data_IF_235224055910
#
_entry.id   IF_235224055910
#
_cell.length_a   1.000
_cell.length_b   1.000
_cell.length_c   1.000
_cell.angle_alpha   90.00
_cell.angle_beta   90.00
_cell.angle_gamma   90.00
#
_symmetry.space_group_name_H-M   'P 1'
#
loop_
_entity.id
_entity.type
_entity.pdbx_description
1 polymer ?
#
# COMPACT_ATOMS: atom_id res chain seq x y z
N UNK A 1 2.53 25.34 -11.44
CA UNK A 1 2.43 25.64 -12.87
C UNK A 1 0.88 24.48 -12.83
N UNK A 2 0.48 23.49 -12.48
CA UNK A 2 -0.74 22.91 -12.59
C UNK A 2 -1.87 23.09 -11.57
N UNK A 3 -1.58 23.99 -10.52
CA UNK A 3 -2.10 24.12 -9.39
C UNK A 3 -3.06 25.30 -9.59
N UNK A 4 -2.73 26.42 -10.67
CA UNK A 4 -3.76 27.71 -11.12
C UNK A 4 -4.45 27.20 -12.50
N UNK A 5 -5.39 27.94 -12.64
CA UNK A 5 -6.54 27.67 -13.59
C UNK A 5 -5.98 27.81 -15.00
N UNK A 6 -5.72 26.55 -15.72
CA UNK A 6 -4.38 26.43 -16.61
C UNK A 6 -5.23 27.02 -17.94
N UNK A 7 -6.11 27.22 -18.06
CA UNK A 7 -6.58 27.99 -18.90
C UNK A 7 -6.58 29.98 -19.41
N UNK A 8 -6.08 30.15 -18.04
CA UNK A 8 -5.71 31.79 -18.42
C UNK A 8 -3.93 31.88 -19.03
N UNK A 9 -3.32 30.55 -18.52
CA UNK A 9 -2.08 30.67 -19.37
C UNK A 9 -1.80 29.27 -20.63
N UNK A 10 -2.59 28.55 -21.08
CA UNK A 10 -3.04 28.09 -22.17
C UNK A 10 -3.70 29.12 -23.23
N UNK A 11 -3.05 30.35 -23.28
CA UNK A 11 -3.91 31.55 -24.09
C UNK A 11 -3.46 31.38 -25.23
N UNK A 12 -2.27 30.75 -25.78
CA UNK A 12 -1.83 30.27 -26.84
C UNK A 12 -1.48 28.69 -26.95
N UNK A 13 -2.70 27.63 -28.34
CA UNK A 13 -2.25 26.36 -28.34
C UNK A 13 -3.10 25.51 -27.34
N UNK A 14 -4.69 25.15 -27.89
CA UNK A 14 -5.06 23.73 -27.54
C UNK A 14 -4.74 22.90 -28.35
N UNK A 15 -3.44 22.95 -28.00
CA UNK A 15 -2.91 21.38 -28.66
C UNK A 15 -2.95 20.15 -27.60
N UNK A 16 -4.06 18.97 -28.30
CA UNK A 16 -4.32 17.86 -27.07
C UNK A 16 -2.87 17.06 -26.89
N UNK A 17 -2.29 16.75 -25.47
CA UNK A 17 -1.45 15.91 -25.59
C UNK A 17 -1.49 14.39 -25.72
N UNK A 18 -0.88 13.57 -25.96
CA UNK A 18 -0.93 11.97 -25.79
C UNK A 18 -0.69 11.52 -24.48
N UNK A 19 0.35 12.81 -23.56
CA UNK A 19 0.91 12.18 -22.24
C UNK A 19 0.75 13.38 -21.38
N UNK A 20 0.27 13.27 -20.44
CA UNK A 20 0.55 14.22 -19.03
C UNK A 20 1.02 13.71 -17.96
N UNK A 21 2.19 13.99 -17.52
CA UNK A 21 3.24 13.56 -16.48
C UNK A 21 2.79 14.55 -14.95
N UNK A 22 2.94 14.26 -14.23
CA UNK A 22 2.86 14.58 -12.60
C UNK A 22 3.89 13.90 -11.76
N UNK A 23 4.98 14.52 -11.65
CA UNK A 23 5.96 14.12 -10.84
C UNK A 23 6.22 15.00 -9.28
N UNK A 24 5.51 15.99 -9.32
CA UNK A 24 5.77 16.79 -7.94
C UNK A 24 3.75 17.42 -8.14
N UNK A 25 3.42 17.87 -6.64
CA UNK A 25 2.47 18.38 -6.03
C UNK A 25 0.99 18.15 -6.29
N UNK A 26 0.77 16.71 -6.90
CA UNK A 26 0.13 15.63 -6.87
C UNK A 26 -1.01 16.12 -5.19
N UNK A 27 0.07 15.74 -4.01
CA UNK A 27 -0.11 15.65 -3.06
C UNK A 27 -0.48 17.17 -2.60
N UNK A 28 -0.31 18.25 -2.90
CA UNK A 28 -0.54 19.72 -2.64
C UNK A 28 -1.83 20.02 -3.62
N UNK A 29 -2.49 18.93 -4.33
CA UNK A 29 -3.80 19.27 -4.28
C UNK A 29 -5.12 18.56 -3.46
N UNK A 30 -4.60 17.49 -2.95
CA UNK A 30 -5.30 16.62 -1.83
C UNK A 30 -5.70 17.39 -0.72
N UNK A 31 -5.11 18.93 -0.98
CA UNK A 31 -5.90 19.52 0.48
C UNK A 31 -7.40 19.64 0.56
N UNK A 32 -8.36 19.93 -1.12
CA UNK A 32 -9.59 19.55 -1.05
C UNK A 32 -9.86 18.85 -2.11
N UNK A 33 -11.08 18.13 -1.88
CA UNK A 33 -11.71 17.46 -3.01
C UNK A 33 -11.69 18.07 -4.03
N UNK A 34 -12.43 19.42 -4.12
CA UNK A 34 -12.54 20.47 -5.36
C UNK A 34 -11.26 20.80 -6.31
N UNK A 35 -9.85 21.02 -5.10
CA UNK A 35 -8.54 21.26 -5.87
C UNK A 35 -8.46 20.02 -6.87
N UNK A 36 -8.48 18.35 -6.16
CA UNK A 36 -8.09 17.33 -6.87
C UNK A 36 -8.85 17.18 -7.65
N UNK A 37 -10.16 17.54 -7.97
CA UNK A 37 -10.93 17.33 -9.12
C UNK A 37 -10.80 18.19 -10.16
N UNK A 38 -10.89 19.72 -9.80
CA UNK A 38 -10.05 20.63 -10.81
C UNK A 38 -8.89 20.51 -11.83
N UNK A 39 -7.91 19.28 -10.71
CA UNK A 39 -6.62 19.26 -11.29
C UNK A 39 -6.79 17.64 -12.77
N UNK A 40 -7.44 16.97 -12.40
CA UNK A 40 -7.80 15.73 -13.70
C UNK A 40 -8.83 16.25 -13.76
N UNK A 41 -9.74 17.12 -14.27
CA UNK A 41 -10.53 17.85 -15.08
C UNK A 41 -9.75 18.62 -16.35
N UNK A 42 -9.05 19.20 -15.90
CA UNK A 42 -7.63 19.77 -16.26
C UNK A 42 -6.82 19.07 -17.22
N UNK A 43 -6.26 17.71 -16.51
CA UNK A 43 -5.48 17.30 -16.99
C UNK A 43 -5.75 16.06 -17.86
N UNK A 44 -7.45 15.54 -18.15
CA UNK A 44 -8.64 15.29 -18.95
C UNK A 44 -8.58 16.34 -20.29
N UNK A 45 -8.22 17.29 -19.80
CA UNK A 45 -9.36 18.22 -20.98
C UNK A 45 -7.80 18.40 -22.05
N UNK A 46 -6.68 18.34 -21.50
CA UNK A 46 -5.25 18.15 -22.26
C UNK A 46 -5.24 17.28 -23.02
N UNK A 47 -5.78 15.86 -22.88
CA UNK A 47 -5.19 14.56 -23.37
C UNK A 47 -6.41 14.18 -24.30
N UNK A 48 -5.57 13.86 -25.65
CA UNK A 48 -6.64 12.95 -26.63
C UNK A 48 -6.69 11.82 -25.90
N UNK A 49 -8.19 11.29 -26.62
CA UNK A 49 -8.42 10.15 -26.31
C UNK A 49 -7.52 8.85 -26.40
N UNK A 50 -7.47 7.76 -25.68
CA UNK A 50 -6.07 7.17 -25.50
C UNK A 50 -4.93 7.35 -25.19
N UNK A 51 -4.94 8.51 -24.24
CA UNK A 51 -3.64 9.73 -24.47
C UNK A 51 -4.06 9.05 -22.18
N UNK A 52 -2.70 8.81 -21.87
CA UNK A 52 -1.98 8.77 -20.87
C UNK A 52 -1.65 9.84 -19.09
N UNK A 53 -2.18 9.97 -18.36
CA UNK A 53 -1.85 10.60 -16.69
C UNK A 53 -1.54 9.62 -16.04
N UNK A 54 0.51 10.56 -16.00
CA UNK A 54 0.57 8.97 -14.95
C UNK A 54 2.09 10.36 -14.41
N UNK A 55 2.89 9.90 -13.58
CA UNK A 55 3.38 10.48 -12.15
C UNK A 55 3.68 9.25 -11.23
N UNK A 56 4.18 10.13 -10.10
CA UNK A 56 5.05 9.62 -8.52
C UNK A 56 4.06 10.45 -7.66
N UNK A 57 3.69 9.95 -6.69
CA UNK A 57 2.87 10.34 -5.46
C UNK A 57 3.53 9.66 -3.95
N UNK A 58 3.87 10.43 -3.04
CA UNK A 58 4.04 9.78 -1.66
C UNK A 58 2.82 8.61 -1.74
N UNK A 59 3.50 7.90 -1.25
CA UNK A 59 2.60 6.25 -0.84
C UNK A 59 1.99 6.49 0.56
N UNK A 60 0.70 6.83 0.59
CA UNK A 60 -0.08 7.14 1.54
C UNK A 60 -0.64 6.30 2.30
N UNK A 61 -0.27 4.78 1.73
CA UNK A 61 -0.81 3.20 2.64
C UNK A 61 0.63 2.86 3.79
N UNK A 62 1.86 3.47 3.11
CA UNK A 62 2.78 3.27 3.71
C UNK A 62 2.89 4.45 4.71
N UNK A 63 3.02 5.51 4.27
CA UNK A 63 3.26 6.50 5.53
C UNK A 63 1.87 6.32 6.44
N UNK A 64 0.95 6.05 6.54
CA UNK A 64 0.07 5.89 7.06
C UNK A 64 0.12 4.33 8.27
N UNK A 65 0.30 3.20 7.31
CA UNK A 65 0.65 2.89 7.79
C UNK A 65 2.02 2.30 8.87
N UNK A 66 3.16 3.11 8.58
CA UNK A 66 4.12 3.48 9.85
C UNK A 66 3.55 4.54 10.53
N UNK A 67 2.84 5.39 10.22
CA UNK A 67 2.24 6.15 11.31
C UNK A 67 1.55 5.64 12.66
N UNK A 68 0.49 4.82 12.22
CA UNK A 68 -0.29 4.15 13.28
C UNK A 68 0.36 2.69 13.93
N UNK A 69 1.52 2.46 13.74
CA UNK A 69 2.24 1.40 14.09
C UNK A 69 3.54 2.26 14.97
N UNK A 70 3.50 3.24 15.30
CA UNK A 70 4.29 4.54 15.59
C UNK A 70 2.82 4.79 17.31
N UNK A 71 2.23 5.22 16.84
CA UNK A 71 0.98 5.49 17.71
C UNK A 71 0.50 4.50 18.56
N UNK A 72 0.49 3.21 18.11
CA UNK A 72 0.70 1.86 18.65
C UNK A 72 1.21 1.50 19.85
N UNK A 73 2.49 1.61 19.61
CA UNK A 73 3.94 1.32 20.03
C UNK A 73 4.15 2.65 21.41
N UNK A 74 3.46 3.45 20.55
CA UNK A 74 3.27 4.36 21.94
C UNK A 74 2.19 4.52 22.92
N UNK A 75 1.58 4.22 22.60
CA UNK A 75 0.64 3.56 23.81
C UNK A 75 0.76 2.58 24.64
N UNK A 76 0.76 1.56 23.71
CA UNK A 76 1.65 0.50 24.88
C UNK A 76 2.94 0.73 25.75
N UNK A 77 3.59 1.89 25.40
CA UNK A 77 4.63 2.64 26.38
C UNK A 77 3.88 3.40 27.61
N UNK A 78 3.05 3.95 27.51
CA UNK A 78 2.19 4.55 28.06
C UNK A 78 1.95 4.40 29.61
N UNK A 79 1.27 3.26 29.53
CA UNK A 79 0.99 3.01 31.32
C UNK A 79 1.50 2.99 32.30
N UNK A 80 2.38 4.19 32.56
CA UNK A 80 2.88 4.81 33.79
C UNK A 80 3.59 6.25 33.93
N UNK A 81 3.32 6.87 33.02
CA UNK A 81 3.90 8.40 32.68
C UNK A 81 2.84 9.04 31.85
N UNK A 82 2.99 10.41 32.99
CA UNK A 82 1.96 11.13 32.21
C UNK A 82 2.65 11.54 30.69
N UNK A 83 1.21 11.43 29.91
CA UNK A 83 1.69 12.02 28.32
C UNK A 83 1.54 13.38 28.37
N UNK A 84 3.10 13.48 28.36
CA UNK A 84 3.71 15.00 27.58
C UNK A 84 3.59 14.52 25.87
N UNK A 85 2.53 14.44 25.13
CA UNK A 85 2.24 14.18 24.04
C UNK A 85 3.32 14.58 22.92
N UNK A 86 4.00 13.51 23.04
CA UNK A 86 5.41 13.85 21.65
C UNK A 86 5.16 13.39 20.29
N UNK A 87 4.70 14.74 19.43
CA UNK A 87 3.64 14.21 18.20
C UNK A 87 4.49 12.57 17.21
N UNK A 88 3.35 12.03 17.05
CA UNK A 88 3.85 10.51 16.71
C UNK A 88 4.20 11.10 15.05
N UNK A 89 5.44 10.89 15.25
CA UNK A 89 6.77 10.76 13.79
C UNK A 89 7.25 9.45 13.36
N UNK A 90 6.95 9.49 12.11
CA UNK A 90 8.26 8.21 10.98
C UNK A 90 9.67 8.78 11.14
N UNK A 91 10.19 8.05 11.80
CA UNK A 91 11.88 8.28 11.57
C UNK A 91 12.87 6.89 10.92
N UNK A 92 12.89 7.35 9.54
CA UNK A 92 14.12 6.78 8.57
C UNK A 92 15.21 7.35 8.98
N UNK A 93 16.19 6.48 8.51
CA UNK A 93 17.66 7.07 8.01
C UNK A 93 17.61 8.28 6.71
N UNK A 94 16.82 8.14 5.76
CA UNK A 94 16.89 9.17 5.20
C UNK A 94 15.56 10.74 5.31
N UNK A 95 14.45 10.15 5.83
CA UNK A 95 13.64 11.39 6.33
C UNK A 95 13.12 10.97 7.71
N UNK A 96 12.42 12.43 7.95
CA UNK A 96 11.71 12.69 9.29
C UNK A 96 10.03 13.00 8.98
N UNK A 97 9.00 12.37 9.07
CA UNK A 97 7.71 12.66 8.80
C UNK A 97 6.96 13.32 9.90
N UNK A 98 6.25 13.90 10.21
CA UNK A 98 5.68 14.62 11.54
C UNK A 98 4.36 14.72 11.35
N UNK A 99 3.43 14.31 11.83
CA UNK A 99 1.57 15.08 11.87
C UNK A 99 1.61 16.28 12.27
N UNK A 100 0.58 16.76 11.56
CA UNK A 100 0.31 17.95 12.74
C UNK A 100 -0.94 18.08 13.29
N UNK A 101 -2.03 17.40 13.15
CA UNK A 101 -2.98 16.55 13.88
C UNK A 101 -2.79 15.52 13.82
N UNK A 102 -2.83 14.63 15.42
CA UNK A 102 -3.41 12.83 15.20
C UNK A 102 -4.53 13.10 15.10
N UNK A 103 -4.65 11.45 14.29
CA UNK A 103 -6.67 11.37 13.96
C UNK A 103 -6.21 9.53 13.83
N UNK A 104 -7.46 8.61 14.47
CA UNK A 104 -8.10 7.44 14.08
C UNK A 104 -8.06 6.93 13.14
N UNK A 105 -8.06 7.63 12.28
CA UNK A 105 -8.78 7.26 10.57
C UNK A 105 -8.30 7.96 9.85
N UNK A 106 -7.63 7.51 8.75
CA UNK A 106 -7.82 8.02 7.29
C UNK A 106 -8.78 8.73 6.95
N UNK A 107 -8.28 10.38 6.39
CA UNK A 107 -9.43 11.33 6.29
C UNK A 107 -9.02 11.13 4.49
N UNK A 108 -10.44 11.68 3.90
CA UNK A 108 -10.10 11.49 2.42
C UNK A 108 -9.34 12.67 1.62
N UNK A 109 -9.49 13.41 2.36
CA UNK A 109 -8.58 14.95 2.15
C UNK A 109 -8.01 15.81 3.29
N UNK A 110 -7.21 16.67 2.71
CA UNK A 110 -7.08 18.13 4.15
C UNK A 110 -6.05 17.38 4.69
N UNK A 111 -5.31 15.79 4.79
CA UNK A 111 -4.81 15.63 6.05
C UNK A 111 -2.89 15.89 5.98
N UNK A 112 -2.85 17.15 6.60
CA UNK A 112 -1.47 17.69 6.86
C UNK A 112 -0.32 16.86 6.99
N UNK A 113 0.83 16.43 6.42
CA UNK A 113 2.00 16.13 7.13
C UNK A 113 3.20 16.98 6.85
N UNK A 114 4.09 16.98 7.61
CA UNK A 114 5.61 17.95 7.32
C UNK A 114 6.60 16.48 7.04
N UNK A 115 7.18 16.40 5.79
CA UNK A 115 8.30 15.93 5.81
C UNK A 115 9.51 16.75 5.65
N UNK A 116 10.58 16.46 6.29
CA UNK A 116 12.18 16.35 6.36
C UNK A 116 12.96 15.68 5.96
N UNK A 117 13.78 15.46 4.75
CA UNK A 117 15.14 14.73 4.09
C UNK A 117 16.31 14.91 5.19
N UNK A 118 16.65 13.85 5.08
CA UNK A 118 18.17 13.99 6.18
C UNK A 118 19.36 15.12 5.22
N UNK A 119 19.15 15.18 4.53
CA UNK A 119 20.19 15.64 3.58
C UNK A 119 19.80 17.45 3.37
N UNK A 120 18.35 17.74 3.40
CA UNK A 120 17.47 18.71 3.81
C UNK A 120 17.81 19.83 4.74
N UNK A 121 17.35 21.16 4.63
CA UNK A 121 17.58 22.35 5.82
C UNK A 121 15.89 22.54 6.22
N UNK A 122 14.96 22.44 4.97
CA UNK A 122 13.99 22.95 5.39
C UNK A 122 12.70 21.70 5.12
N UNK A 123 11.81 21.60 5.52
CA UNK A 123 10.73 20.76 5.82
C UNK A 123 9.83 21.32 4.21
N UNK A 124 9.07 20.15 4.13
CA UNK A 124 7.93 19.90 2.72
C UNK A 124 7.03 20.07 3.70
N UNK A 125 5.28 20.66 3.82
CA UNK A 125 4.31 20.47 4.00
C UNK A 125 3.29 19.88 2.92
N UNK A 126 3.15 18.17 2.49
CA UNK A 126 1.85 17.49 1.89
C UNK A 126 0.53 17.12 2.68
N UNK A 127 -0.40 16.80 1.75
CA UNK A 127 -1.34 16.09 2.03
C UNK A 127 -1.27 14.84 1.63
N UNK A 128 -1.78 13.81 2.81
CA UNK A 128 -1.98 12.71 2.26
C UNK A 128 -2.88 12.53 0.95
N UNK A 129 -2.72 11.48 -0.12
CA UNK A 129 -3.06 11.25 -1.25
C UNK A 129 -4.32 9.88 -1.16
N UNK A 130 -5.65 9.85 -0.65
CA UNK A 130 -6.71 8.76 -0.73
C UNK A 130 -6.26 8.49 -1.91
N UNK A 131 -5.72 7.01 -1.95
CA UNK A 131 -5.99 6.35 -3.36
C UNK A 131 -7.44 6.14 -4.16
N UNK A 132 -8.55 5.42 -3.04
CA UNK A 132 -9.51 5.35 -3.57
C UNK A 132 -10.63 6.59 -4.10
N UNK A 133 -9.99 7.62 -3.46
CA UNK A 133 -11.10 9.27 -4.02
C UNK A 133 -9.98 9.84 -5.00
N UNK A 134 -8.45 9.68 -5.17
CA UNK A 134 -8.14 9.97 -6.52
C UNK A 134 -8.64 9.22 -7.71
N UNK A 135 -8.84 7.43 -7.65
CA UNK A 135 -9.20 6.83 -8.59
C UNK A 135 -10.93 7.81 -8.52
N UNK A 136 -11.53 7.53 -7.63
CA UNK A 136 -12.89 8.33 -7.94
C UNK A 136 -12.91 9.27 -8.87
N UNK A 137 -12.12 10.40 -8.28
CA UNK A 137 -12.16 11.85 -8.72
C UNK A 137 -11.48 11.89 -10.67
N UNK A 138 -10.85 10.77 -10.64
CA UNK A 138 -10.27 10.42 -12.31
C UNK A 138 -11.23 9.97 -13.13
N UNK A 139 -12.30 8.73 -12.57
CA UNK A 139 -13.34 8.60 -12.98
C UNK A 139 -14.49 9.43 -13.51
N UNK A 140 -14.77 10.23 -12.36
CA UNK A 140 -15.44 11.77 -12.61
C UNK A 140 -14.49 12.60 -13.11
N UNK A 141 -14.01 12.64 -13.82
CA UNK A 141 -13.34 13.50 -15.04
C UNK A 141 -12.87 12.78 -16.06
N UNK A 142 -13.36 11.51 -16.44
CA UNK A 142 -13.42 10.67 -17.76
C UNK A 142 -11.87 10.16 -17.55
N UNK A 143 -11.21 9.93 -16.94
CA UNK A 143 -10.19 9.09 -16.55
C UNK A 143 -10.17 7.60 -16.12
N UNK A 144 -10.26 6.41 -16.71
CA UNK A 144 -9.84 4.90 -16.09
C UNK A 144 -8.70 5.21 -15.66
N UNK A 145 -8.88 4.19 -14.41
CA UNK A 145 -7.59 3.66 -13.62
C UNK A 145 -6.67 2.76 -14.03
N UNK A 146 -5.61 2.52 -14.55
CA UNK A 146 -4.90 1.61 -14.89
C UNK A 146 -4.02 1.10 -13.74
N UNK A 147 -3.13 1.48 -13.19
CA UNK A 147 -2.34 1.58 -11.94
C UNK A 147 -1.75 2.16 -11.31
N UNK A 148 -1.44 1.63 -9.77
CA UNK A 148 -1.08 2.70 -8.57
C UNK A 148 -0.19 0.98 -8.41
N UNK A 149 1.04 1.17 -7.61
CA UNK A 149 1.78 0.37 -7.50
C UNK A 149 2.96 0.95 -6.70
N UNK A 150 3.22 0.63 -5.56
CA UNK A 150 4.36 1.21 -5.03
C UNK A 150 6.10 0.94 -5.40
N UNK A 151 6.45 2.10 -5.68
CA UNK A 151 8.26 2.36 -5.86
C UNK A 151 9.33 1.25 -5.78
N UNK A 152 8.98 0.58 -4.62
CA UNK A 152 9.73 -0.56 -4.19
C UNK A 152 9.34 -1.58 -5.01
N UNK A 153 8.04 -2.28 -5.23
CA UNK A 153 7.67 -3.00 -5.63
C UNK A 153 7.61 -3.35 -7.15
N UNK A 154 7.35 -1.79 -7.62
CA UNK A 154 7.61 -1.72 -9.19
C UNK A 154 9.41 -1.91 -9.65
N UNK A 155 10.38 -1.82 -8.57
CA UNK A 155 11.41 -1.74 -8.90
C UNK A 155 12.07 -3.51 -8.92
N UNK A 156 11.32 -4.00 -7.77
CA UNK A 156 11.77 -5.72 -7.46
C UNK A 156 11.09 -6.01 -9.15
N UNK A 157 9.60 -6.04 -9.22
CA UNK A 157 9.21 -6.61 -10.45
C UNK A 157 10.21 -6.25 -12.03
N UNK A 158 10.75 -5.04 -12.00
CA UNK A 158 11.33 -4.24 -13.08
C UNK A 158 13.26 -4.53 -13.06
N UNK A 159 13.14 -5.76 -11.48
CA UNK A 159 14.89 -5.10 -11.59
C UNK A 159 16.34 -5.91 -12.51
N UNK A 160 15.82 -6.40 -13.09
CA UNK A 160 16.67 -6.77 -14.25
C UNK A 160 16.76 -5.93 -15.43
N UNK A 161 15.71 -5.00 -15.55
CA UNK A 161 16.03 -3.78 -16.60
C UNK A 161 16.66 -2.88 -15.80
N UNK A 162 16.33 -2.30 -14.88
CA UNK A 162 16.67 -0.77 -13.86
C UNK A 162 18.65 -1.60 -13.13
N UNK A 163 18.60 -2.75 -12.85
CA UNK A 163 20.19 -2.86 -11.95
C UNK A 163 21.17 -2.39 -12.69
N UNK A 164 21.42 -2.58 -14.53
CA UNK A 164 22.71 -2.12 -15.09
C UNK A 164 22.72 -0.56 -14.76
N UNK A 165 21.62 -0.37 -14.62
CA UNK A 165 21.13 1.44 -15.05
C UNK A 165 21.89 2.29 -13.82
N UNK A 166 21.09 1.63 -12.39
CA UNK A 166 21.30 2.14 -11.39
C UNK A 166 22.75 1.62 -10.46
N UNK A 167 23.48 0.54 -11.36
CA UNK A 167 24.95 0.61 -11.11
C UNK A 167 25.71 1.52 -11.56
N UNK A 168 25.53 1.92 -12.79
CA UNK A 168 26.08 2.93 -13.29
C UNK A 168 26.35 4.09 -12.66
N UNK A 169 25.33 4.45 -11.77
CA UNK A 169 24.76 5.92 -11.19
C UNK A 169 25.51 5.84 -9.90
N UNK A 170 25.98 4.64 -9.30
CA UNK A 170 27.54 4.67 -8.75
C UNK A 170 26.38 3.77 -7.34
N UNK A 171 27.73 3.44 -6.48
CA UNK A 171 27.44 2.06 -5.53
C UNK A 171 26.95 2.45 -4.41
N UNK A 172 25.68 3.72 -4.30
CA UNK A 172 25.31 3.87 -2.66
C UNK A 172 23.53 3.45 -2.87
N UNK A 173 23.29 2.72 -3.70
CA UNK A 173 22.17 2.46 -4.23
C UNK A 173 21.49 0.56 -3.69
N UNK A 174 23.04 0.21 -3.59
CA UNK A 174 22.89 -1.51 -3.44
C UNK A 174 23.80 -1.89 -3.13
N UNK A 175 23.98 -3.25 -2.76
CA UNK A 175 24.74 -4.16 -2.53
C UNK A 175 25.61 -4.62 -3.62
N UNK A 176 26.44 -5.09 -3.60
CA UNK A 176 27.83 -6.09 -5.13
C UNK A 176 26.65 -7.32 -5.77
N UNK A 177 25.83 -7.66 -4.91
CA UNK A 177 24.62 -8.25 -5.52
C UNK A 177 23.45 -7.70 -6.41
N UNK A 178 23.19 -6.43 -6.40
CA UNK A 178 22.61 -5.66 -7.16
C UNK A 178 21.20 -5.41 -6.48
N UNK A 179 20.93 -5.90 -4.49
CA UNK A 179 19.90 -5.80 -4.17
C UNK A 179 20.00 -4.20 -3.59
N UNK A 180 18.66 -3.48 -3.50
CA UNK A 180 18.39 -2.49 -2.69
C UNK A 180 19.16 -2.32 -1.65
N UNK A 181 20.04 -1.41 -1.00
CA UNK A 181 20.04 -1.14 0.66
C UNK A 181 18.88 -1.29 1.15
N UNK A 182 18.64 -1.35 2.65
CA UNK A 182 17.59 -1.12 3.10
C UNK A 182 17.07 0.40 2.94
N UNK A 183 18.41 1.40 3.01
CA UNK A 183 17.75 2.72 3.37
C UNK A 183 17.17 3.37 1.76
N UNK A 184 17.24 2.83 0.79
CA UNK A 184 17.20 2.64 -0.56
C UNK A 184 15.84 2.20 -0.85
N UNK A 185 15.53 0.88 -0.37
CA UNK A 185 14.04 0.45 -0.38
C UNK A 185 13.18 0.71 0.00
N UNK A 186 13.28 1.55 1.75
CA UNK A 186 12.58 2.27 2.41
C UNK A 186 12.52 3.67 1.74
N UNK A 187 13.23 4.24 1.26
CA UNK A 187 12.90 5.31 0.12
C UNK A 187 12.27 5.32 -1.03
N UNK A 188 12.45 4.56 -1.82
CA UNK A 188 11.50 3.95 -2.73
C UNK A 188 10.17 3.71 -2.32
N UNK A 189 10.10 2.63 -1.06
CA UNK A 189 8.66 2.40 -0.64
C UNK A 189 8.02 3.63 -0.42
N UNK A 190 8.53 5.01 0.16
CA UNK A 190 8.23 5.90 0.50
C UNK A 190 7.15 7.03 -0.90
N UNK A 191 7.13 5.87 -1.82
CA UNK A 191 6.56 6.37 -3.57
C UNK A 191 5.50 5.43 -4.05
N UNK A 192 4.84 5.73 -4.83
CA UNK A 192 3.67 5.00 -5.32
C UNK A 192 3.84 6.05 -6.72
N UNK A 193 3.90 4.91 -8.30
CA UNK A 193 3.61 5.22 -9.17
C UNK A 193 2.17 5.41 -9.13
N UNK A 194 1.35 6.62 -10.09
CA UNK A 194 -0.12 5.81 -10.79
C UNK A 194 0.22 5.97 -12.04
N UNK A 195 -1.04 5.62 -12.99
CA UNK A 195 -1.33 5.70 -14.18
C UNK A 195 -2.33 5.72 -14.32
N UNK A 196 -3.39 6.55 -14.82
CA UNK A 196 -4.25 6.33 -15.39
C UNK A 196 -4.79 7.06 -16.79
N UNK A 197 -5.51 6.06 -17.72
CA UNK A 197 -5.80 6.38 -19.42
C UNK A 197 -6.99 7.30 -19.65
N UNK A 198 -7.01 8.42 -20.15
CA UNK A 198 -8.30 8.27 -21.18
C UNK A 198 -8.50 7.57 -21.80
N UNK A 199 -9.82 7.00 -22.20
CA UNK A 199 -10.41 6.32 -22.85
C UNK A 199 -10.86 6.83 -24.05
N UNK A 200 -10.15 5.84 -25.17
CA UNK A 200 -10.43 6.30 -26.64
C UNK A 200 -11.94 5.61 -27.26
N UNK A 201 -13.31 6.21 -27.60
CA UNK A 201 -14.45 5.91 -27.68
C UNK A 201 -14.49 4.77 -29.38
N UNK A 202 -13.20 5.14 -30.15
CA UNK A 202 -13.03 4.50 -31.33
C UNK A 202 -12.37 3.87 -31.33
N UNK A 203 -11.71 3.56 -29.84
CA UNK A 203 -10.86 2.11 -29.84
C UNK A 203 -11.89 0.95 -29.49
N UNK A 204 -11.84 -0.12 -30.46
CA UNK A 204 -12.46 -1.33 -29.81
C UNK A 204 -12.36 -1.28 -28.61
N UNK A 205 -13.09 -1.95 -28.22
CA UNK A 205 -13.47 -2.45 -26.47
C UNK A 205 -12.71 -3.84 -26.23
N UNK A 206 -11.72 -3.62 -25.39
CA UNK A 206 -10.52 -4.72 -25.14
C UNK A 206 -11.71 -5.96 -24.74
N UNK A 207 -11.64 -7.39 -25.94
CA UNK A 207 -12.39 -8.38 -25.83
C UNK A 207 -12.89 -9.01 -24.47
N UNK A 208 -13.80 -7.96 -24.07
CA UNK A 208 -14.50 -8.78 -23.02
C UNK A 208 -14.67 -10.78 -23.17
N UNK A 209 -13.84 -10.90 -21.58
CA UNK A 209 -14.25 -12.49 -21.34
C UNK A 209 -15.58 -12.66 -21.27
N UNK A 210 -16.64 -13.28 -22.06
CA UNK A 210 -18.08 -13.08 -22.45
C UNK A 210 -18.42 -12.64 -21.39
N UNK A 211 -19.18 -11.88 -21.24
CA UNK A 211 -20.53 -11.61 -20.54
C UNK A 211 -21.78 -12.03 -20.41
N UNK A 212 -21.62 -13.56 -19.43
CA UNK A 212 -23.14 -13.63 -19.43
C UNK A 212 -23.94 -13.43 -19.64
N UNK A 213 -24.86 -13.29 -20.71
CA UNK A 213 -26.50 -12.65 -20.76
C UNK A 213 -27.32 -13.70 -19.69
N UNK A 214 -27.66 -13.02 -18.60
CA UNK A 214 -28.71 -13.54 -17.74
C UNK A 214 -29.72 -13.05 -17.61
N UNK A 215 -30.56 -13.20 -18.87
CA UNK A 215 -31.78 -12.13 -18.58
C UNK A 215 -33.57 -12.89 -18.41
N UNK A 216 -33.96 -13.50 -17.45
CA UNK A 216 -34.94 -14.36 -17.68
C UNK A 216 -34.99 -15.63 -17.51
N UNK A 217 -34.57 -16.25 -16.09
CA UNK A 217 -35.33 -17.64 -15.67
C UNK A 217 -35.66 -17.37 -14.15
N UNK A 218 -36.81 -16.89 -13.58
CA UNK A 218 -37.00 -16.76 -11.99
C UNK A 218 -38.10 -17.88 -11.66
N UNK A 219 -37.24 -18.67 -10.53
CA UNK A 219 -37.96 -18.93 -9.90
C UNK A 219 -36.84 -19.42 -8.68
N UNK A 220 -36.91 -19.30 -7.33
CA UNK A 220 -36.67 -19.60 -6.16
C UNK A 220 -35.95 -20.94 -6.29
N UNK A 221 -34.35 -20.97 -5.75
CA UNK A 221 -34.11 -21.61 -4.40
C UNK A 221 -33.04 -20.64 -3.66
N UNK A 222 -32.97 -20.57 -2.27
CA UNK A 222 -31.65 -19.93 -1.35
C UNK A 222 -31.04 -21.13 -1.11
N UNK A 223 -29.99 -20.98 -1.37
CA UNK A 223 -28.52 -21.71 -0.92
C UNK A 223 -27.49 -20.64 -0.62
N UNK A 224 -26.94 -20.76 0.48
CA UNK A 224 -25.96 -19.92 1.54
C UNK A 224 -24.64 -19.94 0.85
N UNK A 225 -23.20 -19.04 0.54
CA UNK A 225 -22.37 -18.56 0.44
C UNK A 225 -21.21 -19.53 1.15
N UNK A 226 -20.53 -20.37 0.77
CA UNK A 226 -19.55 -21.09 1.80
C UNK A 226 -18.33 -20.81 2.11
N UNK A 227 -18.07 -19.91 2.69
CA UNK A 227 -16.78 -20.01 3.63
C UNK A 227 -16.10 -20.97 3.29
N UNK A 228 -14.97 -20.61 2.12
CA UNK A 228 -13.89 -21.69 2.15
C UNK A 228 -12.91 -21.19 2.88
N UNK A 229 -12.75 -22.72 3.84
CA UNK A 229 -12.34 -22.28 5.25
C UNK A 229 -10.70 -23.21 4.45
N UNK A 230 -9.53 -22.45 4.39
CA UNK A 230 -8.40 -23.24 4.10
C UNK A 230 -7.83 -24.10 5.33
N UNK A 231 -7.73 -25.38 5.15
CA UNK A 231 -7.28 -27.08 5.24
C UNK A 231 -5.98 -26.99 4.72
N UNK A 232 -4.92 -27.27 4.98
CA UNK A 232 -4.07 -27.75 4.01
C UNK A 232 -4.33 -29.32 4.00
N UNK A 233 -3.94 -29.84 2.98
CA UNK A 233 -3.58 -31.42 1.99
C UNK A 233 -2.43 -32.10 2.04
N UNK A 234 -2.42 -33.66 2.99
CA UNK A 234 -1.19 -33.97 3.32
C UNK A 234 -0.41 -34.39 1.90
N UNK A 235 0.75 -34.60 1.95
CA UNK A 235 1.48 -35.02 0.85
C UNK A 235 1.21 -36.74 0.67
N UNK A 236 1.57 -37.08 -0.37
CA UNK A 236 1.34 -38.39 -0.83
C UNK A 236 2.95 -39.06 -1.30
N UNK A 237 2.97 -40.31 -0.87
CA UNK A 237 3.61 -40.39 -0.67
C UNK A 237 4.46 -41.25 -2.58
N UNK A 238 5.78 -40.97 -2.58
CA UNK A 238 6.25 -42.23 -3.79
C UNK A 238 7.51 -43.24 -3.28
N UNK A 239 6.92 -44.13 -3.06
CA UNK A 239 7.65 -45.44 -2.82
C UNK A 239 8.40 -46.35 -3.73
N UNK A 240 9.70 -45.98 -3.75
CA UNK A 240 10.20 -47.19 -3.97
C UNK A 240 11.88 -47.43 -3.65
N UNK A 241 12.37 -48.32 -2.88
CA UNK A 241 13.02 -49.32 -2.98
C UNK A 241 14.46 -49.29 -2.49
N UNK A 242 15.40 -49.21 -1.72
CA UNK A 242 16.58 -49.84 -2.17
C UNK A 242 17.22 -50.36 -0.55
N UNK A 243 17.09 -51.77 0.10
CA UNK A 243 18.42 -52.39 0.38
C UNK A 243 19.51 -51.63 1.06
N UNK A 244 20.19 -51.66 2.42
CA UNK A 244 20.31 -52.62 3.44
C UNK A 244 21.24 -51.43 4.47
N UNK A 245 21.35 -52.18 5.74
CA UNK A 245 20.84 -53.03 6.25
C UNK A 245 20.64 -52.67 8.00
N UNK A 246 20.73 -53.95 8.89
CA UNK A 246 20.88 -54.05 10.53
C UNK A 246 21.73 -53.54 11.31
N UNK A 247 21.54 -53.15 12.48
CA UNK A 247 22.01 -53.22 13.58
C UNK A 247 21.45 -53.05 14.75
N UNK A 248 21.68 -53.53 16.05
CA UNK A 248 20.43 -53.41 17.76
C UNK A 248 20.63 -53.07 18.39
N UNK A 249 19.71 -52.95 19.52
CA UNK A 249 20.11 -52.48 21.02
C UNK A 249 19.34 -51.24 21.61
N UNK A 250 19.03 -50.72 22.83
CA UNK A 250 17.82 -51.97 23.21
C UNK A 250 18.15 -51.46 25.07
N UNK A 251 17.04 -51.02 26.07
CA UNK A 251 17.14 -51.14 27.19
C UNK A 251 17.49 -49.31 27.88
N UNK A 252 16.83 -48.79 28.77
CA UNK A 252 15.84 -49.38 30.26
C UNK A 252 14.95 -48.10 30.73
N UNK A 253 13.69 -49.09 31.02
CA UNK A 253 12.86 -48.27 31.62
C UNK A 253 13.07 -47.27 32.97
N UNK A 254 12.28 -46.94 33.76
CA UNK A 254 11.91 -46.23 34.68
C UNK A 254 12.09 -44.15 34.91
N UNK A 255 10.59 -43.93 35.96
CA UNK A 255 10.03 -44.51 36.16
C UNK A 255 8.26 -43.31 36.49
N UNK A 256 7.78 -43.41 37.27
CA UNK A 256 6.81 -42.33 37.87
C UNK A 256 6.95 -41.07 38.47
N UNK A 257 6.69 -40.10 37.99
CA UNK A 257 5.56 -39.11 39.15
C UNK A 257 5.02 -37.92 38.17
N UNK A 258 3.66 -37.26 38.66
CA UNK A 258 3.26 -36.31 39.14
C UNK A 258 3.05 -35.09 38.09
N UNK A 259 1.95 -34.58 37.63
CA UNK A 259 0.97 -33.93 37.89
C UNK A 259 1.62 -32.10 37.48
N UNK A 260 1.22 -32.18 36.22
CA UNK A 260 0.36 -30.55 35.63
C UNK A 260 1.05 -29.25 36.12
N UNK A 261 1.35 -28.44 35.34
CA UNK A 261 1.84 -27.18 35.41
C UNK A 261 1.08 -26.15 35.08
N UNK A 262 -0.61 -26.03 35.48
CA UNK A 262 -1.12 -25.05 35.69
C UNK A 262 -1.61 -24.96 37.45
N UNK A 263 -1.01 -24.01 37.39
CA UNK A 263 -1.24 -23.54 38.81
C UNK A 263 -2.76 -22.86 38.79
N UNK A 264 -4.09 -22.72 40.03
CA UNK A 264 -4.64 -22.14 40.05
C UNK A 264 -4.89 -20.21 39.86
N UNK A 265 -5.51 -19.91 39.13
CA UNK A 265 -5.94 -18.89 38.88
C UNK A 265 -6.44 -17.89 39.71
N UNK A 266 -6.79 -16.86 39.44
CA UNK A 266 -6.73 -15.72 40.99
C UNK A 266 -8.22 -15.74 41.00
N UNK A 267 -8.53 -15.90 42.45
CA UNK A 267 -10.06 -16.25 43.25
C UNK A 267 -11.19 -15.44 42.56
N UNK A 268 -10.86 -14.26 41.70
CA UNK A 268 -11.86 -12.89 41.35
C UNK A 268 -12.85 -13.45 40.12
N UNK A 269 -12.90 -14.73 39.82
CA UNK A 269 -13.47 -15.52 39.04
C UNK A 269 -14.55 -16.58 39.41
N UNK A 270 -15.29 -17.06 40.83
CA UNK A 270 -15.92 -17.63 41.02
C UNK A 270 -16.84 -17.05 41.22
N UNK A 271 -18.31 -17.48 40.51
CA UNK A 271 -19.76 -17.07 40.64
C UNK A 271 -20.12 -18.00 41.51
N UNK A 272 -21.27 -17.56 42.32
CA UNK A 272 -21.82 -18.41 43.68
C UNK A 272 -22.27 -19.22 43.03
N UNK A 273 -22.67 -20.73 43.29
CA UNK A 273 -23.64 -21.91 43.11
C UNK A 273 -25.01 -21.44 43.65
N UNK A 274 -26.09 -21.89 43.41
CA UNK A 274 -27.90 -21.59 43.60
C UNK A 274 -27.71 -22.87 44.74
N UNK A 275 -28.41 -22.00 45.72
CA UNK A 275 -29.28 -23.31 46.78
C UNK A 275 -30.60 -24.00 46.27
#
# INVERSE_FOLDING_TARGET
MLQENLESHLHDKGIPADIVCCFQNLQSCFESEEKAASLLKNVSSLLKPGGYFFGITPDSSTIWTKYQKNVEASHNKGIGMKANSVPSCIRSENYIITFEVEEEKFPFFGKKYQIKFANEITSETHCLVHFASLIRLARDAGLDYVEIQNLAEFYDDNRSQFVSMLFSYGGNFMDPRGRLLPRTFDLLGLYSTFVFQKPDPDAAPPIMTPLFYEGMYSHEEQHEWPVSNWRPQPAVDEDRNGQTDTNIGAGSVLGDNDKGILGPGPADLRFPDPL
#
